data_IF_168792076035
#
_entry.id   IF_168792076035
#
_cell.length_a   1.000
_cell.length_b   1.000
_cell.length_c   1.000
_cell.angle_alpha   90.00
_cell.angle_beta   90.00
_cell.angle_gamma   90.00
#
_symmetry.space_group_name_H-M   'P 1'
#
loop_
_entity.id
_entity.type
_entity.pdbx_description
1 polymer ?
#
# COMPACT_ATOMS: atom_id res chain seq x y z
N UNK A 1 -30.27 18.58 -77.52
CA UNK A 1 -29.31 17.22 -77.28
C UNK A 1 -28.24 17.27 -76.25
N UNK A 2 -28.51 17.58 -75.23
CA UNK A 2 -27.74 17.06 -73.95
C UNK A 2 -28.27 16.29 -72.97
N UNK A 3 -28.56 15.30 -72.89
CA UNK A 3 -28.93 14.31 -72.02
C UNK A 3 -28.13 12.84 -72.75
N UNK A 4 -27.82 12.28 -71.62
CA UNK A 4 -26.83 11.13 -71.82
C UNK A 4 -25.43 11.43 -70.72
N UNK A 5 -25.40 12.11 -69.95
CA UNK A 5 -23.76 12.13 -69.47
C UNK A 5 -23.70 12.33 -68.03
N UNK A 6 -25.27 12.01 -67.41
CA UNK A 6 -25.24 11.81 -66.06
C UNK A 6 -25.91 10.72 -65.55
N UNK A 7 -25.59 9.43 -66.26
CA UNK A 7 -25.87 8.07 -65.44
C UNK A 7 -24.68 7.38 -65.30
N UNK A 8 -23.42 7.88 -65.69
CA UNK A 8 -22.20 6.72 -65.10
C UNK A 8 -21.71 6.92 -64.25
N UNK A 9 -22.05 7.72 -63.09
CA UNK A 9 -21.55 8.53 -61.89
C UNK A 9 -22.13 7.69 -60.36
N UNK A 10 -23.08 6.86 -60.49
CA UNK A 10 -24.08 6.60 -59.73
C UNK A 10 -24.13 5.31 -59.35
N UNK A 11 -23.17 4.81 -59.53
CA UNK A 11 -22.98 3.10 -59.86
C UNK A 11 -21.25 2.72 -59.16
N UNK A 12 -20.59 3.42 -58.40
CA UNK A 12 -19.40 3.04 -57.57
C UNK A 12 -19.59 3.53 -56.38
N UNK A 13 -20.29 3.75 -55.78
CA UNK A 13 -20.56 4.65 -54.37
C UNK A 13 -20.87 2.86 -53.35
N UNK A 14 -20.90 2.02 -53.45
CA UNK A 14 -22.20 1.15 -52.71
C UNK A 14 -21.24 -0.42 -52.66
N UNK A 15 -19.80 -0.43 -52.51
CA UNK A 15 -19.09 -1.67 -52.25
C UNK A 15 -17.90 -1.29 -51.77
N UNK A 16 -17.24 -1.05 -51.23
CA UNK A 16 -16.44 -0.76 -49.54
C UNK A 16 -16.55 -0.18 -48.36
N UNK A 17 -17.10 -0.27 -47.15
CA UNK A 17 -17.15 -0.31 -46.16
C UNK A 17 -18.09 -0.82 -45.37
N UNK A 18 -18.07 -2.40 -45.51
CA UNK A 18 -19.15 -2.92 -44.34
C UNK A 18 -17.84 -3.12 -43.25
N UNK A 19 -18.26 -2.84 -41.95
CA UNK A 19 -17.03 -2.59 -40.96
C UNK A 19 -16.79 -3.80 -40.55
N UNK A 20 -15.45 -4.16 -40.66
CA UNK A 20 -14.38 -5.34 -39.91
C UNK A 20 -14.43 -4.44 -38.42
N UNK A 21 -15.32 -3.69 -37.60
CA UNK A 21 -15.17 -4.11 -36.46
C UNK A 21 -15.45 -5.32 -35.93
N UNK A 22 -14.34 -5.62 -35.96
CA UNK A 22 -13.47 -6.73 -34.85
C UNK A 22 -13.55 -5.98 -33.82
N UNK A 23 -14.61 -5.80 -33.05
CA UNK A 23 -14.87 -5.81 -31.68
C UNK A 23 -13.59 -6.86 -31.11
N UNK A 24 -12.39 -6.76 -30.53
CA UNK A 24 -11.42 -7.78 -30.26
C UNK A 24 -12.08 -7.41 -28.97
N UNK A 25 -12.95 -8.25 -28.78
CA UNK A 25 -13.35 -8.68 -27.49
C UNK A 25 -11.74 -8.91 -26.84
N UNK A 26 -11.16 -8.00 -25.90
CA UNK A 26 -9.75 -7.98 -25.16
C UNK A 26 -10.50 -9.21 -24.05
N UNK A 27 -10.26 -10.57 -24.08
CA UNK A 27 -10.83 -11.70 -23.29
C UNK A 27 -9.97 -11.29 -22.32
N UNK A 28 -10.38 -9.95 -21.38
CA UNK A 28 -10.26 -9.95 -19.59
C UNK A 28 -9.78 -11.43 -18.66
N UNK A 29 -8.89 -12.36 -19.29
CA UNK A 29 -8.27 -13.39 -18.96
C UNK A 29 -8.27 -12.44 -17.25
N UNK A 30 -9.05 -13.59 -16.37
CA UNK A 30 -8.68 -13.24 -14.82
C UNK A 30 -6.94 -13.85 -14.83
N UNK A 31 -6.20 -12.74 -14.94
CA UNK A 31 -4.51 -12.79 -14.59
C UNK A 31 -4.38 -12.86 -13.30
N UNK A 32 -5.23 -13.02 -12.47
CA UNK A 32 -4.89 -13.70 -10.80
C UNK A 32 -5.14 -15.31 -10.82
N UNK A 33 -6.72 -15.65 -11.54
CA UNK A 33 -6.50 -16.80 -11.75
C UNK A 33 -5.52 -18.31 -12.69
N UNK A 34 -5.24 -17.02 -13.49
CA UNK A 34 -3.83 -17.04 -14.39
C UNK A 34 -2.67 -17.81 -14.09
N UNK A 35 -2.06 -16.51 -13.28
CA UNK A 35 -1.30 -16.69 -12.33
C UNK A 35 -1.04 -17.72 -11.03
N UNK A 36 -2.03 -17.57 -10.44
CA UNK A 36 -2.57 -18.90 -9.65
C UNK A 36 -2.15 -20.32 -9.92
N UNK A 37 -2.94 -20.61 -11.14
CA UNK A 37 -2.71 -21.80 -11.93
C UNK A 37 -1.11 -22.20 -12.42
N UNK A 38 -0.24 -21.21 -13.24
CA UNK A 38 0.92 -21.11 -13.64
C UNK A 38 2.30 -20.68 -12.99
N UNK A 39 1.77 -20.14 -11.65
CA UNK A 39 2.82 -19.69 -10.39
C UNK A 39 2.69 -20.34 -9.13
N UNK A 40 1.71 -20.92 -8.70
CA UNK A 40 1.18 -21.45 -7.24
C UNK A 40 0.90 -20.01 -6.80
N UNK A 41 0.98 -20.13 -5.24
CA UNK A 41 0.91 -19.24 -4.56
C UNK A 41 1.73 -18.13 -4.96
N UNK A 42 1.23 -16.76 -3.76
CA UNK A 42 1.40 -15.27 -4.19
C UNK A 42 3.03 -15.91 -3.58
N UNK A 43 3.96 -15.28 -3.87
CA UNK A 43 5.21 -15.56 -3.21
C UNK A 43 5.65 -13.85 -3.16
N UNK A 44 6.85 -13.93 -1.66
CA UNK A 44 7.26 -12.92 -1.71
C UNK A 44 9.04 -12.78 -1.95
N UNK A 45 9.41 -13.32 -3.21
CA UNK A 45 10.71 -13.56 -3.82
C UNK A 45 11.21 -11.90 -3.74
N UNK A 46 10.33 -11.39 -4.63
CA UNK A 46 10.63 -9.49 -4.88
C UNK A 46 11.14 -8.80 -3.64
N UNK A 47 10.43 -8.81 -2.50
CA UNK A 47 10.61 -8.42 -1.36
C UNK A 47 11.86 -9.12 -0.24
N UNK A 48 11.97 -10.28 -0.87
CA UNK A 48 13.34 -10.79 0.02
C UNK A 48 15.04 -10.03 -0.29
N UNK A 49 14.55 -9.99 -2.22
CA UNK A 49 15.55 -9.23 -2.84
C UNK A 49 16.13 -7.92 -2.27
N UNK A 50 14.81 -6.79 -1.65
CA UNK A 50 15.06 -6.04 -1.38
C UNK A 50 15.72 -5.65 -0.09
N UNK A 51 15.02 -6.55 0.59
CA UNK A 51 15.42 -6.85 2.14
C UNK A 51 17.16 -7.18 1.95
N UNK A 52 17.44 -7.78 1.00
CA UNK A 52 18.89 -8.61 0.99
C UNK A 52 19.39 -7.08 0.67
N UNK A 53 19.24 -6.45 -0.20
CA UNK A 53 19.94 -5.32 -0.66
C UNK A 53 20.19 -4.37 0.41
N UNK A 54 18.63 -3.98 0.45
CA UNK A 54 18.75 -2.26 1.53
C UNK A 54 18.79 -2.43 3.39
N UNK A 55 18.29 -3.35 3.66
CA UNK A 55 18.13 -4.31 4.98
C UNK A 55 16.72 -3.73 5.30
N UNK A 56 16.76 -3.56 6.30
CA UNK A 56 14.88 -3.39 7.18
C UNK A 56 15.14 -2.20 8.32
N UNK A 57 14.39 -1.28 8.31
CA UNK A 57 14.67 -0.02 9.19
C UNK A 57 15.81 0.84 9.11
N UNK A 58 16.45 1.10 8.32
CA UNK A 58 17.37 1.35 7.51
C UNK A 58 17.43 3.02 7.44
N UNK A 59 18.66 4.04 7.68
CA UNK A 59 17.74 5.04 7.36
C UNK A 59 18.74 5.61 6.36
N UNK A 60 19.70 5.10 5.39
CA UNK A 60 20.61 5.13 4.74
C UNK A 60 20.76 6.18 3.80
N UNK A 61 20.75 7.43 3.78
CA UNK A 61 20.82 8.61 3.49
C UNK A 61 21.71 8.89 2.25
N UNK A 62 21.48 8.22 0.98
CA UNK A 62 22.63 8.21 -0.12
C UNK A 62 22.32 9.59 -0.89
N UNK A 63 22.62 10.49 -0.50
CA UNK A 63 22.36 12.26 -0.82
C UNK A 63 23.63 12.16 -2.31
N UNK A 64 24.42 11.34 -1.82
CA UNK A 64 25.51 11.09 -3.55
C UNK A 64 24.55 10.90 -4.67
N UNK A 65 24.25 11.43 -5.75
CA UNK A 65 24.07 11.17 -7.14
C UNK A 65 24.63 9.59 -7.04
N UNK A 66 23.75 8.88 -8.20
CA UNK A 66 24.28 8.07 -8.57
C UNK A 66 24.43 7.65 -9.62
N UNK A 67 26.20 7.09 -10.16
CA UNK A 67 26.98 6.52 -11.04
C UNK A 67 26.25 4.97 -11.61
N UNK A 68 25.51 5.42 -12.95
CA UNK A 68 25.26 4.45 -13.39
C UNK A 68 25.85 3.97 -14.36
N UNK A 69 26.72 2.26 -14.28
CA UNK A 69 27.63 1.81 -15.77
C UNK A 69 26.75 1.67 -16.47
N UNK A 70 26.74 2.55 -17.74
CA UNK A 70 26.11 2.44 -19.06
C UNK A 70 27.19 1.53 -19.96
N UNK A 71 26.97 1.11 -20.73
CA UNK A 71 28.02 0.68 -22.09
C UNK A 71 28.70 1.59 -22.71
N UNK A 72 28.28 3.18 -22.89
CA UNK A 72 28.76 4.12 -23.38
C UNK A 72 29.88 5.09 -22.27
N UNK A 73 29.83 4.46 -20.73
CA UNK A 73 30.70 5.10 -19.83
C UNK A 73 29.77 5.12 -18.20
N UNK A 74 30.46 6.16 -17.23
CA UNK A 74 29.47 6.57 -16.56
C UNK A 74 28.71 7.33 -17.12
N UNK A 75 27.17 7.45 -16.64
CA UNK A 75 26.58 8.20 -16.43
C UNK A 75 25.96 9.30 -15.01
N UNK A 76 26.59 10.25 -14.47
CA UNK A 76 26.29 10.51 -13.05
C UNK A 76 24.37 11.23 -13.60
N UNK A 77 23.87 10.30 -12.76
CA UNK A 77 22.16 10.56 -12.46
C UNK A 77 22.30 12.03 -11.39
N UNK A 78 21.61 13.03 -11.91
CA UNK A 78 21.60 14.35 -11.32
C UNK A 78 20.31 14.07 -10.17
N UNK A 79 20.72 13.97 -8.46
CA UNK A 79 20.13 13.56 -7.43
C UNK A 79 18.64 14.55 -7.68
N UNK A 80 18.58 15.11 -8.20
CA UNK A 80 17.11 15.95 -8.86
C UNK A 80 16.24 14.89 -9.62
N UNK A 81 17.10 14.46 -10.53
CA UNK A 81 16.32 13.14 -11.33
C UNK A 81 15.76 12.29 -10.56
N UNK A 82 16.11 11.86 -9.33
CA UNK A 82 15.73 10.74 -8.83
C UNK A 82 14.78 10.78 -7.64
N UNK A 83 13.87 10.21 -7.69
CA UNK A 83 12.70 9.23 -6.54
C UNK A 83 13.16 9.61 -5.66
N UNK A 84 12.07 9.90 -4.32
CA UNK A 84 11.98 9.02 -3.21
C UNK A 84 10.64 9.09 -3.14
N UNK A 85 10.13 8.01 -2.57
CA UNK A 85 8.64 7.65 -1.82
C UNK A 85 9.25 7.52 -0.30
N UNK A 86 8.41 7.46 0.30
CA UNK A 86 8.42 7.14 1.83
C UNK A 86 6.74 6.52 2.10
N UNK A 87 7.84 5.69 3.04
CA UNK A 87 6.56 5.08 4.36
C UNK A 87 6.49 6.12 5.15
N UNK A 88 5.42 6.68 5.34
CA UNK A 88 5.05 7.84 6.69
C UNK A 88 4.69 7.01 7.91
N UNK A 89 3.30 6.45 7.50
CA UNK A 89 2.72 5.44 8.55
C UNK A 89 1.71 4.30 8.60
N UNK A 90 1.62 3.37 9.35
CA UNK A 90 0.61 2.11 9.38
C UNK A 90 0.04 2.57 10.36
N UNK A 91 -1.50 2.13 10.06
CA UNK A 91 -2.29 1.98 11.23
C UNK A 91 -3.15 0.25 10.64
N UNK A 92 -3.46 -0.07 12.20
CA UNK A 92 -4.29 -1.20 11.51
C UNK A 92 -6.00 -0.97 11.86
N UNK A 93 -6.70 -1.72 11.05
CA UNK A 93 -8.21 -1.75 11.34
C UNK A 93 -8.58 -2.07 12.75
N UNK A 94 -9.38 -1.82 13.60
CA UNK A 94 -10.45 -2.45 14.66
C UNK A 94 -10.90 -3.56 13.98
N UNK A 95 -11.55 -3.38 12.81
CA UNK A 95 -12.62 -4.10 12.35
C UNK A 95 -12.26 -5.43 11.33
N UNK A 96 -12.76 -6.21 12.19
CA UNK A 96 -12.18 -7.53 11.33
C UNK A 96 -13.22 -8.73 10.67
N UNK A 97 -13.05 -8.43 9.16
CA UNK A 97 -14.06 -8.81 8.15
C UNK A 97 -14.27 -10.26 8.46
N UNK A 98 -15.14 -10.63 8.46
CA UNK A 98 -15.14 -12.43 8.77
C UNK A 98 -14.35 -12.92 7.19
N UNK A 99 -13.44 -14.23 7.57
CA UNK A 99 -13.01 -14.69 6.56
C UNK A 99 -12.21 -13.72 5.42
N UNK A 100 -11.79 -12.69 6.49
CA UNK A 100 -10.51 -11.83 5.90
C UNK A 100 -9.21 -11.91 6.69
N UNK A 101 -8.23 -11.95 6.25
CA UNK A 101 -7.01 -11.33 7.75
C UNK A 101 -6.96 -9.80 7.86
N UNK A 102 -6.05 -9.11 8.79
CA UNK A 102 -6.00 -8.12 9.31
C UNK A 102 -5.74 -7.09 8.00
N UNK A 103 -6.41 -6.20 8.21
CA UNK A 103 -6.55 -4.94 7.21
C UNK A 103 -5.32 -3.99 7.83
N UNK A 104 -4.74 -3.43 6.88
CA UNK A 104 -3.61 -2.14 8.08
C UNK A 104 -4.24 -0.88 6.21
N UNK A 105 -3.89 0.52 6.96
CA UNK A 105 -4.04 1.16 6.34
C UNK A 105 -2.33 1.87 5.73
N UNK A 106 -2.04 2.14 5.15
CA UNK A 106 -0.33 2.26 5.02
C UNK A 106 -0.44 3.88 4.22
N UNK A 107 0.05 4.67 5.14
CA UNK A 107 0.43 5.82 4.52
C UNK A 107 1.58 6.19 3.75
N UNK A 108 1.75 6.56 1.99
CA UNK A 108 3.00 6.74 1.98
C UNK A 108 3.07 8.31 1.07
N UNK A 109 4.05 8.68 0.91
CA UNK A 109 4.25 10.16 0.26
C UNK A 109 5.28 9.61 -0.32
N UNK A 110 5.10 11.17 -1.50
CA UNK A 110 6.11 10.77 -2.53
C UNK A 110 6.97 12.04 -2.11
N UNK A 111 8.07 12.28 -1.96
CA UNK A 111 9.38 13.13 -1.58
C UNK A 111 9.79 13.70 -2.84
N UNK A 112 9.76 13.00 -4.04
CA UNK A 112 10.24 13.52 -5.34
C UNK A 112 9.10 14.84 -5.66
N UNK A 113 10.10 15.19 -6.94
CA UNK A 113 9.72 16.20 -7.96
C UNK A 113 8.60 15.93 -9.04
N UNK A 114 9.12 14.44 -9.26
CA UNK A 114 7.61 14.20 -10.58
C UNK A 114 6.88 13.35 -9.75
N UNK A 115 5.55 13.31 -10.56
CA UNK A 115 4.65 12.14 -10.35
C UNK A 115 5.15 11.35 -10.39
N UNK A 116 4.64 9.66 -9.76
CA UNK A 116 5.03 8.32 -9.69
C UNK A 116 3.83 7.18 -10.18
N UNK A 117 4.02 6.84 -11.06
CA UNK A 117 2.77 5.60 -11.33
C UNK A 117 3.48 4.31 -11.61
N UNK A 118 2.26 3.31 -11.23
CA UNK A 118 2.76 2.41 -11.18
C UNK A 118 3.13 1.71 -10.56
N UNK A 119 3.61 2.08 -9.53
CA UNK A 119 4.40 2.15 -8.14
C UNK A 119 3.80 0.47 -6.93
N UNK A 120 4.19 -0.58 -6.72
CA UNK A 120 3.73 -1.46 -5.96
C UNK A 120 3.95 -1.40 -4.39
N UNK A 121 3.20 -1.95 -4.24
CA UNK A 121 2.91 -1.79 -2.20
C UNK A 121 2.92 -3.17 -1.77
N UNK A 122 3.45 -3.90 -1.26
CA UNK A 122 3.30 -5.33 -0.53
C UNK A 122 3.48 -5.33 1.18
N UNK A 123 2.52 -5.96 1.81
CA UNK A 123 2.57 -6.14 2.87
C UNK A 123 2.75 -7.46 3.28
N UNK A 124 3.64 -8.06 4.00
CA UNK A 124 4.04 -9.66 4.18
C UNK A 124 3.88 -9.57 6.06
N UNK A 125 2.55 -10.70 6.04
CA UNK A 125 2.72 -11.01 7.39
C UNK A 125 3.50 -11.75 7.80
N UNK A 126 4.75 -11.62 8.94
CA UNK A 126 5.52 -12.31 9.60
C UNK A 126 5.72 -13.48 10.90
N UNK A 127 5.56 -14.48 10.86
CA UNK A 127 5.88 -15.37 12.13
C UNK A 127 7.27 -15.70 12.55
N UNK A 128 8.62 -14.74 12.80
CA UNK A 128 10.00 -15.36 12.71
C UNK A 128 10.23 -14.25 11.94
N UNK A 129 10.99 -15.94 10.91
CA UNK A 129 11.67 -15.24 9.22
C UNK A 129 11.01 -15.12 8.55
N UNK A 130 11.02 -14.16 7.14
CA UNK A 130 10.37 -14.16 6.00
C UNK A 130 10.61 -15.59 5.29
N UNK A 131 10.03 -15.73 4.73
CA UNK A 131 9.88 -17.18 3.69
C UNK A 131 9.11 -16.69 2.49
N UNK A 132 9.36 -17.81 1.20
CA UNK A 132 8.90 -17.41 -0.18
C UNK A 132 7.43 -17.18 0.14
N UNK A 133 6.80 -18.29 1.16
CA UNK A 133 5.43 -18.54 0.91
C UNK A 133 5.01 -17.53 2.33
N UNK A 134 5.31 -16.79 2.88
CA UNK A 134 5.12 -15.75 3.89
C UNK A 134 3.69 -14.74 3.46
N UNK A 135 2.26 -15.42 4.15
CA UNK A 135 1.19 -14.62 3.32
C UNK A 135 1.33 -13.10 3.28
N UNK A 136 1.04 -12.95 1.71
CA UNK A 136 1.31 -11.30 1.76
C UNK A 136 -0.19 -10.89 0.51
N UNK A 137 -0.03 -9.48 0.29
CA UNK A 137 -1.04 -9.27 -0.06
C UNK A 137 -0.05 -7.65 -1.54
N UNK A 138 -0.27 -7.55 -2.53
CA UNK A 138 0.37 -6.44 -3.32
C UNK A 138 -0.68 -5.75 -3.95
N UNK A 139 -0.49 -4.02 -3.68
CA UNK A 139 -1.64 -3.66 -4.30
C UNK A 139 -1.04 -2.74 -5.43
N UNK A 140 -1.41 -2.21 -6.55
CA UNK A 140 -0.67 -1.66 -7.53
C UNK A 140 -0.80 0.07 -7.24
N UNK A 141 -0.14 0.88 -7.04
CA UNK A 141 -0.54 2.29 -7.14
C UNK A 141 -0.94 2.93 -8.57
N UNK A 142 -1.74 3.46 -9.07
CA UNK A 142 -2.05 4.14 -9.71
C UNK A 142 -0.93 5.56 -10.45
N UNK A 143 -1.52 6.13 -9.21
CA UNK A 143 -0.66 7.66 -9.40
C UNK A 143 -0.25 7.97 -8.09
N UNK A 144 0.73 8.52 -7.98
CA UNK A 144 1.34 9.47 -6.64
C UNK A 144 1.50 10.90 -6.61
N UNK A 145 0.83 11.56 -7.01
CA UNK A 145 1.45 13.29 -7.28
C UNK A 145 2.49 13.41 -6.55
N UNK A 146 3.63 14.46 -7.31
CA UNK A 146 4.63 15.05 -6.41
C UNK A 146 4.70 15.54 -5.22
N UNK A 147 5.06 15.35 -3.98
CA UNK A 147 5.15 16.02 -2.66
C UNK A 147 3.54 15.60 -2.08
N UNK A 148 2.56 14.76 -2.44
CA UNK A 148 2.04 14.51 -1.91
C UNK A 148 1.93 13.07 -1.36
N UNK A 149 1.03 12.65 -0.36
CA UNK A 149 0.55 11.42 0.42
C UNK A 149 -0.42 10.89 -0.20
N UNK A 150 -0.62 9.54 0.23
CA UNK A 150 -1.55 8.16 -0.33
C UNK A 150 -1.73 7.53 0.57
N UNK A 151 -3.18 7.15 1.24
CA UNK A 151 -3.12 6.13 2.00
C UNK A 151 -3.96 5.34 1.31
N UNK A 152 -3.58 3.71 1.41
CA UNK A 152 -3.97 2.88 0.92
C UNK A 152 -4.48 1.58 1.60
N UNK A 153 -5.77 0.83 1.90
CA UNK A 153 -5.83 -0.03 2.99
C UNK A 153 -5.40 -1.57 1.85
N UNK A 154 -4.85 -2.50 3.02
CA UNK A 154 -3.94 -3.35 2.42
C UNK A 154 -4.76 -4.54 3.17
N UNK A 155 -5.55 -5.36 2.46
CA UNK A 155 -5.48 -6.40 3.82
C UNK A 155 -5.14 -8.16 3.25
N UNK A 156 -4.17 -8.51 4.22
CA UNK A 156 -3.52 -9.78 4.55
C UNK A 156 -4.89 -10.89 4.33
N UNK A 157 -4.40 -11.93 3.78
CA UNK A 157 -5.38 -13.37 3.65
C UNK A 157 -5.20 -14.03 5.35
N UNK A 158 -6.36 -14.81 5.16
CA UNK A 158 -6.99 -15.70 6.18
C UNK A 158 -5.62 -16.33 7.12
N UNK A 159 -4.76 -16.90 6.82
CA UNK A 159 -3.74 -17.62 6.66
C UNK A 159 -2.39 -16.85 7.35
N UNK A 160 -2.38 -15.23 7.37
CA UNK A 160 -1.72 -14.43 8.32
C UNK A 160 -2.50 -14.62 10.07
N UNK A 161 -3.58 -15.05 10.01
CA UNK A 161 -4.21 -15.87 11.32
C UNK A 161 -3.67 -16.63 12.26
N UNK A 162 -3.33 -17.47 11.56
CA UNK A 162 -2.86 -19.16 11.39
C UNK A 162 -1.48 -19.51 10.74
N UNK A 163 -0.17 -18.58 11.14
CA UNK A 163 1.06 -19.10 10.66
C UNK A 163 1.51 -19.69 11.78
N UNK A 164 1.12 -20.23 13.11
CA UNK A 164 1.96 -21.04 13.50
C UNK A 164 1.07 -21.86 14.33
N UNK A 165 1.63 -22.72 15.31
CA UNK A 165 1.07 -23.88 16.19
C UNK A 165 1.73 -23.91 17.13
N UNK A 166 1.29 -23.84 19.01
CA UNK A 166 1.09 -23.89 19.99
C UNK A 166 0.10 -24.44 20.65
N UNK A 167 0.69 -26.10 20.91
CA UNK A 167 -0.92 -26.50 21.24
C UNK A 167 -1.23 -26.95 20.80
N UNK A 168 -1.75 -27.01 19.63
CA UNK A 168 -2.90 -26.86 18.65
C UNK A 168 -3.96 -26.00 18.58
N UNK A 169 -3.47 -24.89 19.36
CA UNK A 169 -3.77 -23.36 18.58
C UNK A 169 -3.14 -22.63 17.49
N UNK A 170 -3.92 -22.15 17.16
CA UNK A 170 -3.65 -21.26 16.03
C UNK A 170 -2.44 -19.79 16.27
N UNK A 171 -1.59 -19.83 15.86
CA UNK A 171 -0.47 -18.75 16.10
C UNK A 171 -0.75 -17.21 15.04
N UNK A 172 -1.32 -16.32 15.23
CA UNK A 172 -1.36 -15.27 14.13
C UNK A 172 0.06 -14.69 14.11
N UNK A 173 0.26 -13.84 12.82
CA UNK A 173 2.09 -13.16 12.71
C UNK A 173 1.83 -11.86 13.87
N UNK A 174 3.04 -12.01 14.21
CA UNK A 174 3.63 -10.91 14.99
C UNK A 174 4.20 -10.06 14.54
N UNK A 175 4.51 -9.97 13.47
CA UNK A 175 5.37 -8.75 12.57
C UNK A 175 4.52 -8.57 11.27
N UNK A 176 4.75 -7.14 10.86
CA UNK A 176 4.27 -6.93 9.75
C UNK A 176 5.75 -6.08 9.26
N UNK A 177 5.72 -6.83 7.91
CA UNK A 177 6.92 -6.05 7.11
C UNK A 177 5.81 -5.05 5.87
N UNK A 178 6.16 -3.64 5.43
CA UNK A 178 5.79 -2.94 4.53
C UNK A 178 6.67 -2.68 3.74
N UNK A 179 6.87 -2.82 2.61
CA UNK A 179 7.46 -2.50 1.54
C UNK A 179 6.84 -1.29 0.00
N UNK A 180 7.39 -0.21 0.23
CA UNK A 180 6.78 0.54 -0.90
C UNK A 180 7.87 0.43 -2.18
N UNK A 181 7.43 0.35 -3.14
CA UNK A 181 7.84 0.23 -4.76
C UNK A 181 8.79 -1.29 -4.77
N UNK A 182 7.43 -2.31 -4.24
CA UNK A 182 8.33 -3.58 -3.93
C UNK A 182 8.91 -4.73 -5.19
N UNK A 183 9.13 -3.92 -6.49
CA UNK A 183 9.68 -4.10 -7.49
C UNK A 183 10.94 -3.60 -8.13
N UNK A 184 11.55 -2.84 -7.26
CA UNK A 184 12.90 -1.65 -6.98
C UNK A 184 12.68 -1.65 -8.69
N UNK A 185 11.23 -0.55 -9.68
CA UNK A 185 11.50 -0.23 -10.83
C UNK A 185 11.48 1.38 -10.66
N UNK A 186 11.43 2.03 -9.87
CA UNK A 186 11.21 3.32 -9.44
C UNK A 186 12.90 3.90 -8.50
N UNK A 187 13.36 4.36 -9.93
CA UNK A 187 15.01 4.82 -9.10
C UNK A 187 14.86 5.92 -8.24
N UNK A 188 15.59 5.29 -6.73
CA UNK A 188 14.93 6.31 -5.45
C UNK A 188 15.98 7.01 -4.43
N UNK A 189 15.98 8.60 -4.25
CA UNK A 189 17.44 8.70 -3.42
C UNK A 189 17.61 7.57 -2.52
N UNK A 190 16.87 7.50 -1.57
CA UNK A 190 17.22 6.88 -0.45
C UNK A 190 15.71 5.53 -0.87
N UNK A 191 16.16 4.31 -0.63
CA UNK A 191 15.74 2.97 -1.10
C UNK A 191 15.32 2.28 0.47
N UNK A 192 16.04 2.75 1.36
CA UNK A 192 15.98 2.36 2.83
C UNK A 192 14.63 2.61 3.63
N UNK A 193 13.76 3.96 3.21
CA UNK A 193 12.43 4.31 3.80
C UNK A 193 11.59 3.58 3.57
N UNK A 194 11.92 2.99 2.10
CA UNK A 194 10.72 1.85 1.61
C UNK A 194 10.17 1.08 2.47
N UNK A 195 11.25 0.43 3.60
CA UNK A 195 11.62 -0.93 3.83
C UNK A 195 11.25 -0.71 5.46
N UNK A 196 9.71 -1.06 6.07
CA UNK A 196 9.47 -1.10 7.13
C UNK A 196 9.22 -2.07 8.19
N UNK A 197 9.84 -3.16 9.03
CA UNK A 197 9.31 -3.85 9.76
C UNK A 197 8.50 -3.62 11.24
N UNK A 198 7.20 -3.47 11.36
CA UNK A 198 6.46 -3.42 12.35
C UNK A 198 6.09 -4.77 13.20
N UNK A 199 6.18 -4.37 14.90
CA UNK A 199 5.14 -5.27 15.45
C UNK A 199 4.06 -5.24 15.78
N UNK A 200 3.40 -6.22 15.38
CA UNK A 200 1.94 -5.93 15.06
C UNK A 200 1.44 -5.41 16.55
N UNK A 201 2.03 -5.93 17.29
CA UNK A 201 1.28 -4.97 18.60
C UNK A 201 1.60 -3.92 19.06
N UNK A 202 2.27 -3.43 18.57
CA UNK A 202 2.78 -1.86 18.58
C UNK A 202 1.93 -0.65 17.34
N UNK A 203 1.81 -1.31 16.53
CA UNK A 203 0.93 -1.20 15.53
C UNK A 203 -0.19 -0.53 16.12
N UNK A 204 -0.85 1.14 15.87
CA UNK A 204 -1.93 1.83 16.47
C UNK A 204 -2.99 1.61 15.29
N UNK A 205 -4.21 0.94 16.37
CA UNK A 205 -5.28 0.48 15.75
C UNK A 205 -6.35 1.75 15.78
N UNK A 206 -6.54 1.56 14.37
CA UNK A 206 -7.67 2.97 13.82
C UNK A 206 -8.78 2.77 14.58
N UNK A 207 -9.26 4.17 16.13
CA UNK A 207 -10.65 4.13 16.27
C UNK A 207 -11.86 3.96 15.17
N UNK A 208 -12.60 3.20 15.29
CA UNK A 208 -14.10 3.48 14.13
C UNK A 208 -14.51 4.38 15.05
N UNK A 209 -14.85 5.89 14.00
CA UNK A 209 -15.20 6.86 14.30
C UNK A 209 -16.41 6.58 14.35
N UNK A 210 -17.60 6.34 15.51
CA UNK A 210 -18.55 6.28 15.44
C UNK A 210 -19.54 7.01 14.64
N UNK A 211 -20.24 7.29 13.65
CA UNK A 211 -21.11 8.17 13.46
C UNK A 211 -21.92 8.90 14.38
N UNK A 212 -21.68 10.18 14.41
CA UNK A 212 -22.38 10.54 15.22
C UNK A 212 -23.56 10.85 14.69
N UNK A 213 -25.10 10.19 14.62
CA UNK A 213 -26.35 10.05 14.56
C UNK A 213 -26.66 11.19 14.06
N UNK A 214 -26.72 12.10 13.00
CA UNK A 214 -27.10 13.76 13.11
C UNK A 214 -28.82 13.51 12.62
N UNK A 215 -29.08 13.74 13.79
CA UNK A 215 -31.18 13.91 13.87
C UNK A 215 -30.81 14.01 12.71
N UNK A 216 -31.61 14.09 11.66
CA UNK A 216 -33.07 14.52 10.44
C UNK A 216 -33.51 16.15 11.18
N UNK A 217 -32.82 16.84 10.37
CA UNK A 217 -33.95 18.28 10.70
C UNK A 217 -34.03 18.64 9.96
N UNK A 218 -35.49 18.78 9.08
CA UNK A 218 -35.74 19.21 7.78
C UNK A 218 -35.99 20.65 7.32
N UNK A 219 -35.43 21.07 5.98
CA UNK A 219 -34.71 22.17 6.06
C UNK A 219 -36.40 22.67 6.01
N UNK A 220 -36.23 24.02 6.77
CA UNK A 220 -37.00 25.15 6.23
C UNK A 220 -36.58 26.51 5.63
N UNK A 221 -36.98 26.19 4.52
CA UNK A 221 -36.26 27.56 3.26
C UNK A 221 -36.91 28.92 3.76
N UNK A 222 -35.66 29.92 4.28
CA UNK A 222 -35.92 31.10 3.98
C UNK A 222 -34.56 31.85 3.28
N UNK A 223 -34.67 33.04 2.62
CA UNK A 223 -33.68 33.66 1.38
C UNK A 223 -33.25 34.23 2.35
N UNK A 224 -31.46 35.32 1.69
CA UNK A 224 -30.63 36.07 1.15
C UNK A 224 -31.06 36.88 2.70
N UNK A 225 -28.73 37.35 3.04
CA UNK A 225 -28.57 38.57 2.67
C UNK A 225 -26.93 38.62 2.67
N UNK A 226 -26.48 39.78 1.80
CA UNK A 226 -25.42 40.27 1.70
C UNK A 226 -25.00 40.82 2.75
N UNK A 227 -23.95 40.76 3.05
CA UNK A 227 -22.93 41.92 3.36
C UNK A 227 -21.52 42.13 3.97
N UNK A 228 -20.27 41.81 3.41
CA UNK A 228 -19.24 42.92 3.74
C UNK A 228 -17.90 42.31 4.16
N UNK A 229 -16.85 42.56 3.95
CA UNK A 229 -15.73 42.44 4.14
C UNK A 229 -15.17 43.89 5.19
N UNK A 230 -14.49 43.58 6.16
CA UNK A 230 -12.47 44.01 5.60
C UNK A 230 -11.91 43.26 6.56
N UNK A 231 -11.07 42.88 6.23
CA UNK A 231 -9.37 43.08 5.85
C UNK A 231 -8.93 43.52 7.57
N UNK A 232 -8.03 42.48 8.12
CA UNK A 232 -7.61 42.04 8.76
C UNK A 232 -5.85 42.45 8.62
N UNK A 233 -5.03 43.15 8.48
CA UNK A 233 -3.31 43.38 8.42
C UNK A 233 -2.93 42.37 9.40
N UNK A 234 -1.38 41.50 8.85
CA UNK A 234 -0.29 41.10 9.97
C UNK A 234 1.12 41.93 9.78
N UNK A 235 1.29 42.45 10.36
CA UNK A 235 2.95 42.75 10.49
C UNK A 235 3.69 42.35 11.94
N UNK A 236 4.94 42.59 12.41
CA UNK A 236 5.80 41.44 11.99
C UNK A 236 6.27 41.25 13.33
N UNK A 237 6.51 40.03 14.35
CA UNK A 237 7.55 39.67 15.36
C UNK A 237 8.31 38.09 14.99
N UNK A 238 8.81 37.96 14.24
CA UNK A 238 10.18 38.29 14.65
C UNK A 238 10.79 37.60 16.07
N UNK A 239 11.46 35.69 15.78
CA UNK A 239 12.32 35.64 17.04
C UNK A 239 13.65 34.86 16.66
N UNK A 240 14.36 35.20 17.16
CA UNK A 240 15.94 35.13 16.87
C UNK A 240 16.03 33.52 17.00
N UNK A 241 17.11 33.56 15.79
CA UNK A 241 17.90 32.73 15.84
C UNK A 241 18.90 32.29 17.14
N UNK A 242 19.18 31.48 17.92
CA UNK A 242 20.45 31.44 18.96
C UNK A 242 20.66 29.80 18.27
N UNK A 243 22.25 30.06 18.03
CA UNK A 243 23.53 29.44 17.81
C UNK A 243 23.70 28.96 19.46
N UNK A 244 24.31 27.95 19.70
CA UNK A 244 25.36 27.39 20.50
C UNK A 244 25.57 25.95 20.77
N UNK A 245 26.26 25.12 19.71
CA UNK A 245 27.69 24.22 20.32
C UNK A 245 27.40 23.24 20.87
N UNK A 246 27.64 22.05 20.69
CA UNK A 246 28.92 21.31 20.71
C UNK A 246 29.46 21.20 22.17
N UNK A 247 29.61 19.72 22.62
CA UNK A 247 30.26 19.44 23.91
C UNK A 247 29.59 17.61 23.76
N UNK A 248 30.64 16.85 23.51
CA UNK A 248 31.08 15.91 23.12
C UNK A 248 31.34 15.43 24.88
N UNK A 249 31.14 14.41 25.60
CA UNK A 249 31.42 13.64 26.63
C UNK A 249 30.89 12.10 26.29
N UNK A 250 31.68 11.29 25.87
CA UNK A 250 31.54 9.74 26.21
C UNK A 250 31.15 9.08 28.00
N UNK A 251 30.14 8.30 27.49
CA UNK A 251 29.87 7.37 28.75
C UNK A 251 29.28 6.10 28.35
N UNK A 252 30.39 4.68 28.17
CA UNK A 252 30.10 3.56 28.68
C UNK A 252 29.30 3.12 29.81
N UNK A 253 28.54 2.40 29.13
CA UNK A 253 27.50 1.29 30.62
C UNK A 253 26.70 0.69 29.59
N UNK A 254 26.78 -1.16 29.19
CA UNK A 254 25.75 -1.94 29.74
C UNK A 254 25.67 -2.68 31.05
N UNK A 255 25.04 -3.38 31.50
CA UNK A 255 23.76 -4.30 30.77
C UNK A 255 22.40 -3.85 32.16
N UNK A 256 21.31 -4.34 31.34
CA UNK A 256 19.98 -4.80 31.86
C UNK A 256 19.18 -5.49 31.03
N UNK A 257 19.29 -6.85 31.09
CA UNK A 257 17.98 -7.56 30.88
C UNK A 257 16.90 -7.16 31.43
N UNK A 258 15.42 -6.86 31.29
CA UNK A 258 14.87 -7.44 31.33
C UNK A 258 13.90 -9.01 31.12
N UNK A 259 13.50 -9.70 32.01
CA UNK A 259 12.68 -11.25 32.01
C UNK A 259 11.27 -10.95 31.25
N UNK A 260 11.02 -12.31 30.30
CA UNK A 260 9.88 -13.14 30.12
C UNK A 260 8.87 -12.87 30.87
N UNK A 261 8.28 -12.44 30.50
CA UNK A 261 6.92 -12.56 30.86
C UNK A 261 5.55 -12.84 30.28
N UNK A 262 5.61 -14.14 29.99
CA UNK A 262 4.31 -14.97 28.58
C UNK A 262 3.17 -14.55 29.26
N UNK A 263 2.87 -13.24 28.97
CA UNK A 263 0.97 -13.02 29.33
C UNK A 263 0.43 -13.34 27.57
N UNK A 264 -0.19 -15.14 28.44
CA UNK A 264 -0.98 -15.31 27.67
C UNK A 264 -2.28 -14.30 26.60
N UNK A 265 -2.11 -14.41 25.32
CA UNK A 265 -2.80 -13.94 23.96
C UNK A 265 -3.36 -14.77 23.43
N UNK A 266 -4.73 -15.04 24.76
CA UNK A 266 -5.96 -15.93 24.31
C UNK A 266 -6.71 -14.94 23.78
N UNK A 267 -6.29 -14.34 22.79
CA UNK A 267 -7.23 -13.64 21.63
C UNK A 267 -8.84 -14.16 21.95
N UNK A 268 -10.13 -13.36 21.94
CA UNK A 268 -11.13 -14.02 21.32
C UNK A 268 -11.50 -14.60 20.42
N UNK A 269 -10.71 -13.54 19.43
CA UNK A 269 -11.11 -13.40 18.39
C UNK A 269 -10.42 -15.07 17.23
N UNK A 270 -9.71 -15.60 18.39
CA UNK A 270 -9.18 -17.27 17.59
C UNK A 270 -10.45 -17.97 18.09
N UNK A 271 -11.19 -17.88 19.46
CA UNK A 271 -12.19 -18.58 19.00
C UNK A 271 -13.60 -18.60 18.74
N UNK A 272 -13.25 -17.17 18.35
CA UNK A 272 -14.79 -17.31 17.23
C UNK A 272 -14.39 -17.53 15.49
N UNK A 273 -13.57 -17.78 15.50
CA UNK A 273 -12.80 -18.73 13.81
C UNK A 273 -13.08 -19.67 14.24
N UNK A 274 -12.59 -20.49 15.49
CA UNK A 274 -12.25 -21.96 15.58
C UNK A 274 -14.04 -22.41 15.31
N UNK A 275 -14.99 -22.10 16.53
CA UNK A 275 -16.38 -22.21 16.37
C UNK A 275 -17.14 -22.49 15.56
N UNK A 276 -16.92 -21.37 14.28
CA UNK A 276 -17.26 -20.88 12.86
C UNK A 276 -17.01 -22.26 12.32
N UNK A 277 -15.94 -22.35 12.05
CA UNK A 277 -15.20 -23.73 11.49
C UNK A 277 -15.71 -25.19 11.89
N UNK A 278 -15.97 -25.21 12.84
CA UNK A 278 -16.54 -26.71 13.79
C UNK A 278 -18.00 -26.61 13.43
N UNK A 279 -18.97 -25.39 13.71
CA UNK A 279 -20.21 -25.11 13.03
C UNK A 279 -20.50 -25.82 11.64
N UNK A 280 -19.43 -25.21 10.50
CA UNK A 280 -20.01 -25.71 9.17
C UNK A 280 -20.01 -27.37 8.56
N UNK A 281 -19.69 -28.02 9.70
CA UNK A 281 -19.20 -29.25 9.57
C UNK A 281 -20.08 -30.79 10.10
N UNK A 282 -21.28 -29.96 10.85
CA UNK A 282 -22.16 -31.09 11.16
C UNK A 282 -23.80 -31.23 10.39
N UNK A 283 -23.77 -30.70 9.02
CA UNK A 283 -24.94 -30.29 8.55
C UNK A 283 -25.43 -31.50 7.29
N UNK A 284 -24.53 -31.94 7.32
CA UNK A 284 -24.79 -33.34 6.01
C UNK A 284 -24.92 -34.65 5.96
N UNK A 285 -25.11 -34.68 7.80
CA UNK A 285 -25.33 -35.87 7.80
C UNK A 285 -26.67 -36.60 8.73
N UNK A 286 -27.70 -35.69 8.01
CA UNK A 286 -29.30 -36.30 8.14
C UNK A 286 -29.92 -36.54 7.06
N UNK A 287 -29.99 -36.84 6.30
CA UNK A 287 -31.37 -37.01 4.75
C UNK A 287 -30.89 -38.15 4.79
N UNK A 288 -31.66 -39.33 5.26
CA UNK A 288 -32.31 -40.54 4.56
C UNK A 288 -33.51 -40.16 4.07
#
# INVERSE_FOLDING_TARGET
MKCIHSLFRLTFAALMCVPLLNASSIARADDIELRRLLHGPDRCDHVMSLLLRHGVNNDSNHVAGMNTFHPLGPIAIPAADLGDLELVSVTRHADVVANCGPAFDVVIKNCSTRDVCGSHVTIVGLFGRILPTSPNVTSKLESLPAGQAVQITLTLPIESLAMGNMNGQAIAMNRLLVVVDSFDQFMESNEANNLRVFDVAAIPIAVAAVPETTATETPVSVSSTSATLPAVEPTPIQSAVQTTQLGAVQSEAEPASPSDSGSGLSSPDLQSAIDQFSAGTTSDQEAG
#
